data_IF_815224649806
#
_entry.id   IF_815224649806
#
_cell.length_a   1.000
_cell.length_b   1.000
_cell.length_c   1.000
_cell.angle_alpha   90.00
_cell.angle_beta   90.00
_cell.angle_gamma   90.00
#
_symmetry.space_group_name_H-M   'P 1'
#
loop_
_entity.id
_entity.type
_entity.pdbx_description
1 polymer ?
#
# COMPACT_ATOMS: atom_id res chain seq x y z
N UNK A 1 -6.15 -0.48 -14.91
CA UNK A 1 -6.46 -0.27 -15.88
C UNK A 1 -5.97 0.74 -16.17
N UNK A 2 -6.45 1.62 -17.29
CA UNK A 2 -6.09 2.89 -18.05
C UNK A 2 -6.46 4.02 -16.48
N UNK A 3 -7.57 3.67 -15.94
CA UNK A 3 -8.21 4.31 -15.09
C UNK A 3 -7.09 4.68 -13.15
N UNK A 4 -5.72 4.16 -13.78
CA UNK A 4 -4.77 3.94 -12.78
C UNK A 4 -3.47 4.86 -13.59
N UNK A 5 -3.58 5.07 -14.74
CA UNK A 5 -2.44 5.89 -15.21
C UNK A 5 -1.82 7.05 -15.03
N UNK A 6 -0.82 7.55 -14.49
CA UNK A 6 -0.04 8.41 -13.90
C UNK A 6 -0.56 8.96 -12.24
N UNK A 7 -1.45 8.25 -11.73
CA UNK A 7 -1.26 7.96 -10.43
C UNK A 7 -0.07 7.60 -9.55
N UNK A 8 0.63 7.77 -8.34
CA UNK A 8 1.56 7.11 -7.72
C UNK A 8 1.03 5.65 -6.89
N UNK A 9 2.01 5.19 -7.01
CA UNK A 9 1.90 3.61 -6.14
C UNK A 9 1.18 3.70 -4.74
N UNK A 10 1.65 5.03 -3.79
CA UNK A 10 1.21 5.19 -2.97
C UNK A 10 -0.30 5.58 -2.92
N UNK A 11 -0.84 6.29 -3.63
CA UNK A 11 -2.46 6.76 -3.86
C UNK A 11 -2.83 5.41 -4.32
N UNK A 12 -2.68 4.90 -5.49
CA UNK A 12 -3.41 3.30 -5.62
C UNK A 12 -3.29 3.15 -4.88
N UNK A 13 -2.83 2.08 -3.79
CA UNK A 13 -2.42 1.38 -2.38
C UNK A 13 -3.26 1.49 -1.85
N UNK A 14 -3.32 2.60 -1.46
CA UNK A 14 -3.71 3.65 0.17
C UNK A 14 -5.17 3.66 -0.80
N UNK A 15 -6.03 3.61 -1.52
CA UNK A 15 -7.49 3.40 -2.36
C UNK A 15 -7.88 2.04 -1.87
N UNK A 16 -7.10 1.17 -2.46
CA UNK A 16 -7.24 -0.69 -2.36
C UNK A 16 -7.41 -0.76 -0.67
N UNK A 17 -6.56 -0.37 -0.22
CA UNK A 17 -6.48 -0.27 1.68
C UNK A 17 -7.90 0.08 2.20
N UNK A 18 -8.09 1.62 1.67
CA UNK A 18 -9.28 1.87 1.66
C UNK A 18 -10.95 1.66 1.62
N UNK A 19 -10.82 0.86 0.10
CA UNK A 19 -11.63 -0.29 0.14
C UNK A 19 -12.13 -1.28 0.75
N UNK A 20 -11.24 -1.88 1.19
CA UNK A 20 -11.28 -2.92 2.31
C UNK A 20 -11.62 -2.62 3.90
N UNK A 21 -10.98 -1.21 4.31
CA UNK A 21 -11.78 -0.79 5.16
C UNK A 21 -12.87 -0.45 5.35
N UNK A 22 -13.74 0.16 3.81
CA UNK A 22 -15.03 0.23 3.54
C UNK A 22 -16.40 -0.61 3.93
N UNK A 23 -15.39 -1.63 3.04
CA UNK A 23 -15.93 -3.37 3.91
C UNK A 23 -16.16 -3.68 4.52
N UNK A 24 -15.66 -3.49 5.60
CA UNK A 24 -15.74 -3.65 7.02
C UNK A 24 -14.54 -4.53 7.76
N UNK A 25 -13.79 -4.44 6.46
CA UNK A 25 -12.68 -5.18 7.10
C UNK A 25 -11.70 -4.49 7.77
N UNK A 26 -10.79 -5.62 9.28
CA UNK A 26 -9.93 -4.42 9.85
C UNK A 26 -8.38 -5.15 9.37
N UNK A 27 -7.90 -3.77 9.05
CA UNK A 27 -6.27 -4.46 8.73
C UNK A 27 -5.59 -4.47 9.59
N UNK A 28 -5.13 -5.64 10.72
CA UNK A 28 -4.07 -5.88 11.47
C UNK A 28 -2.58 -5.16 10.84
N UNK A 29 -2.46 -5.45 9.87
CA UNK A 29 -0.83 -5.26 9.53
C UNK A 29 -0.60 -5.02 7.74
N UNK A 30 0.67 -4.16 7.61
CA UNK A 30 0.84 -4.74 5.87
C UNK A 30 2.45 -4.92 5.95
N UNK A 31 2.68 -5.83 5.09
CA UNK A 31 3.72 -6.23 4.78
C UNK A 31 4.50 -5.95 3.53
N UNK A 32 5.43 -5.55 3.13
CA UNK A 32 5.54 -4.69 1.80
C UNK A 32 7.31 -4.66 1.56
N UNK A 33 7.82 -4.22 0.50
CA UNK A 33 8.91 -4.98 0.23
C UNK A 33 9.65 -3.52 -0.59
N UNK A 34 8.31 -2.77 -0.55
CA UNK A 34 8.78 -0.86 -1.08
C UNK A 34 8.52 0.10 -0.25
N UNK A 35 9.03 1.10 0.10
CA UNK A 35 8.07 2.10 0.86
C UNK A 35 6.94 2.19 0.65
N UNK A 36 6.92 2.96 -0.89
CA UNK A 36 5.58 2.96 -1.32
C UNK A 36 4.41 2.30 -1.02
N UNK A 37 4.85 0.97 -0.14
CA UNK A 37 3.71 -0.31 0.32
C UNK A 37 3.50 0.27 1.36
N UNK A 38 3.86 0.52 2.44
CA UNK A 38 3.65 1.04 3.60
C UNK A 38 3.66 2.54 4.01
N UNK A 39 2.94 3.42 3.25
CA UNK A 39 2.96 4.63 3.61
C UNK A 39 1.84 4.70 2.76
N UNK A 40 0.96 6.33 3.31
CA UNK A 40 -0.16 6.35 3.16
C UNK A 40 -1.27 6.14 3.73
N UNK A 41 -2.38 5.87 3.17
CA UNK A 41 -3.55 5.46 4.44
C UNK A 41 -3.70 3.98 4.87
N UNK A 42 -4.56 3.81 5.49
CA UNK A 42 -4.91 2.29 6.29
C UNK A 42 -4.17 1.56 5.78
N UNK A 43 -2.90 1.43 6.52
CA UNK A 43 -1.70 0.71 6.92
C UNK A 43 -2.18 -0.51 7.60
N UNK A 44 -2.93 -0.70 8.54
CA UNK A 44 -3.11 -1.24 9.66
C UNK A 44 -2.58 -1.09 10.93
N UNK A 45 -2.29 -1.63 11.88
CA UNK A 45 -1.71 -1.36 13.18
C UNK A 45 -0.53 -1.57 12.78
N UNK A 46 0.04 -2.47 12.22
CA UNK A 46 1.79 -2.55 11.86
C UNK A 46 2.28 -3.04 10.52
N UNK A 47 3.14 -1.95 10.37
CA UNK A 47 3.77 -2.41 8.80
C UNK A 47 5.00 -3.12 8.90
N UNK A 48 5.78 -3.94 8.04
CA UNK A 48 6.84 -4.72 7.80
C UNK A 48 7.34 -4.47 6.73
N UNK A 49 8.83 -4.16 6.29
CA UNK A 49 9.48 -3.84 5.47
C UNK A 49 10.52 -4.88 5.05
N UNK A 50 10.00 -5.50 4.20
CA UNK A 50 11.23 -6.64 3.66
C UNK A 50 12.37 -5.62 3.11
N UNK A 51 13.20 -6.65 2.64
CA UNK A 51 14.43 -5.77 1.93
C UNK A 51 14.48 -6.50 0.40
N UNK A 52 14.58 -5.66 0.06
CA UNK A 52 14.32 -5.93 -1.75
C UNK A 52 15.92 -4.80 -2.72
N UNK A 53 16.76 -5.72 -2.59
CA UNK A 53 18.00 -5.16 -3.50
C UNK A 53 17.93 -4.93 -4.74
N UNK A 54 16.98 -5.32 -5.01
CA UNK A 54 16.86 -5.27 -7.09
C UNK A 54 16.51 -3.95 -7.56
N UNK A 55 15.32 -3.59 -7.05
CA UNK A 55 14.72 -1.97 -7.64
C UNK A 55 14.20 -1.47 -6.28
N UNK A 56 13.87 -0.12 -6.59
CA UNK A 56 12.70 0.83 -5.90
C UNK A 56 11.82 1.45 -6.64
N UNK A 57 10.75 1.62 -6.13
CA UNK A 57 9.69 2.34 -6.58
C UNK A 57 9.51 3.81 -5.83
N UNK A 58 9.65 4.38 -6.38
CA UNK A 58 9.68 6.21 -6.00
C UNK A 58 8.01 6.41 -5.24
#
# INVERSE_FOLDING_TARGET
>A
GPEYRGQSAIVFKSAARRALVEEGYRIWGNVGDQWSDLVGDCLGERTFKLPNPMYFVP
#
